data_IF_954011701319
#
_entry.id   IF_954011701319
#
_cell.length_a   1.000
_cell.length_b   1.000
_cell.length_c   1.000
_cell.angle_alpha   90.00
_cell.angle_beta   90.00
_cell.angle_gamma   90.00
#
_symmetry.space_group_name_H-M   'P 1'
#
loop_
_entity.id
_entity.type
_entity.pdbx_description
1 polymer ?
#
# COMPACT_ATOMS: atom_id res chain seq x y z
N UNK A 1 -6.04 11.50 -0.77
CA UNK A 1 -4.94 11.91 -0.58
C UNK A 1 -4.10 11.53 -1.85
N UNK A 2 -3.07 11.96 -2.05
CA UNK A 2 -2.21 12.13 -3.34
C UNK A 2 -0.97 11.58 -2.69
N UNK A 3 -0.54 10.28 -3.63
CA UNK A 3 0.23 9.15 -3.37
C UNK A 3 1.53 9.50 -3.82
N UNK A 4 3.07 9.17 -3.52
CA UNK A 4 4.28 9.25 -4.02
C UNK A 4 4.27 8.67 -5.59
N UNK A 5 4.53 9.14 -6.91
CA UNK A 5 5.13 8.64 -8.38
C UNK A 5 6.37 7.66 -8.03
N UNK A 6 6.93 7.59 -6.39
CA UNK A 6 8.45 6.68 -6.58
C UNK A 6 7.97 5.65 -5.72
N UNK A 7 7.82 4.65 -5.99
CA UNK A 7 7.80 3.27 -5.82
C UNK A 7 8.17 3.52 -4.47
N UNK A 8 9.30 3.33 -4.29
CA UNK A 8 9.80 2.91 -2.86
C UNK A 8 9.65 4.28 -1.75
N UNK A 9 9.60 5.75 -2.28
CA UNK A 9 8.32 6.34 -1.53
C UNK A 9 6.89 5.81 -1.11
N UNK A 10 6.44 5.33 -2.17
CA UNK A 10 4.83 4.61 -2.03
C UNK A 10 5.03 3.79 -0.78
N UNK A 11 5.66 2.84 -1.00
CA UNK A 11 6.07 1.42 0.02
C UNK A 11 6.22 1.72 1.19
N UNK A 12 6.84 3.01 1.39
CA UNK A 12 7.44 3.51 3.15
C UNK A 12 5.80 4.41 3.52
N UNK A 13 5.54 4.70 2.84
CA UNK A 13 4.03 5.66 3.04
C UNK A 13 3.04 4.17 3.77
N UNK A 14 2.57 3.18 2.84
CA UNK A 14 1.64 2.48 2.50
C UNK A 14 1.64 1.40 3.83
N UNK A 15 3.23 1.01 4.10
CA UNK A 15 3.52 0.16 5.28
C UNK A 15 3.09 0.71 6.79
N UNK A 16 3.80 1.86 6.29
CA UNK A 16 3.37 2.59 7.96
C UNK A 16 2.11 3.34 8.44
N UNK A 17 1.03 3.35 7.12
CA UNK A 17 -0.12 3.43 7.49
C UNK A 17 -1.07 2.20 7.60
N UNK A 18 -0.58 0.92 7.05
CA UNK A 18 -0.88 -0.45 7.46
C UNK A 18 -0.56 -0.81 8.87
N UNK A 19 0.35 -0.38 9.41
CA UNK A 19 1.26 -0.70 10.34
C UNK A 19 0.26 -0.26 11.81
N UNK A 20 -0.21 1.14 11.48
CA UNK A 20 -0.42 2.28 12.32
C UNK A 20 -2.14 2.11 12.36
N UNK A 21 -2.52 2.28 11.17
CA UNK A 21 -4.00 3.25 10.88
C UNK A 21 -5.11 1.94 10.49
N UNK A 22 -4.88 1.33 9.33
CA UNK A 22 -5.06 0.59 8.84
C UNK A 22 -5.02 -0.72 8.47
N UNK A 23 -6.21 -1.85 9.11
CA UNK A 23 -6.05 -3.03 9.26
C UNK A 23 -5.63 -4.27 7.96
N UNK A 24 -5.90 -3.55 6.69
CA UNK A 24 -6.00 -4.11 5.64
C UNK A 24 -5.06 -3.15 4.47
N UNK A 25 -5.20 -3.44 3.36
CA UNK A 25 -5.06 -2.80 2.49
C UNK A 25 -6.32 -2.34 2.00
N UNK A 26 -7.29 -3.42 1.66
CA UNK A 26 -8.70 -2.84 1.52
C UNK A 26 -9.25 -2.00 1.68
N UNK A 27 -9.16 -1.98 3.55
CA UNK A 27 -9.40 -0.50 4.44
C UNK A 27 -8.96 1.12 3.63
N UNK A 28 -7.24 0.74 4.03
CA UNK A 28 -6.48 1.95 3.61
C UNK A 28 -7.24 2.23 2.30
N UNK A 29 -7.50 1.73 1.20
CA UNK A 29 -7.96 2.29 -0.55
C UNK A 29 -9.36 2.59 0.26
N UNK A 30 -10.21 2.00 0.73
CA UNK A 30 -11.57 2.79 0.81
C UNK A 30 -11.51 3.85 1.77
N UNK A 31 -10.45 4.29 2.43
CA UNK A 31 -10.44 5.04 3.08
C UNK A 31 -10.23 6.46 2.20
N UNK A 32 -8.99 6.22 1.54
CA UNK A 32 -8.68 7.11 0.83
C UNK A 32 -8.95 7.29 -0.48
N UNK A 33 -10.24 6.40 -0.95
CA UNK A 33 -10.75 6.68 -2.10
C UNK A 33 -10.08 6.22 -3.44
N UNK A 34 -8.90 5.08 -3.10
CA UNK A 34 -8.01 4.55 -3.80
C UNK A 34 -8.53 3.32 -4.82
N UNK A 35 -7.74 3.03 -5.65
CA UNK A 35 -7.39 1.99 -6.47
C UNK A 35 -6.52 0.95 -5.85
N UNK A 36 -7.01 -0.08 -5.01
CA UNK A 36 -6.13 -1.28 -5.05
C UNK A 36 -5.18 -1.86 -5.82
N UNK A 37 -5.73 -2.08 -6.62
CA UNK A 37 -5.03 -3.17 -8.27
C UNK A 37 -3.83 -2.16 -8.60
N UNK A 38 -4.10 -0.97 -8.62
CA UNK A 38 -3.19 0.19 -8.89
C UNK A 38 -1.96 -0.05 -7.87
N UNK A 39 -2.41 0.57 -6.86
CA UNK A 39 -1.04 0.33 -5.65
C UNK A 39 0.25 -1.08 -5.87
N UNK A 40 -0.60 -2.05 -6.20
CA UNK A 40 -0.21 -3.09 -5.92
C UNK A 40 1.03 -3.48 -7.42
N UNK A 41 -0.01 -2.83 -8.28
CA UNK A 41 1.34 -2.87 -9.87
C UNK A 41 2.52 -2.25 -9.29
N UNK A 42 1.90 -0.82 -8.49
CA UNK A 42 2.91 -0.13 -8.44
C UNK A 42 4.24 -0.46 -7.65
N UNK A 43 3.69 -0.90 -6.61
CA UNK A 43 4.78 -1.99 -5.83
C UNK A 43 5.14 -3.30 -6.44
N UNK A 44 4.87 -4.40 -7.72
CA UNK A 44 5.52 -4.78 -8.29
C UNK A 44 6.11 -4.75 -8.93
N UNK A 45 6.10 -3.10 -9.85
CA UNK A 45 7.62 -3.03 -10.12
C UNK A 45 8.55 -2.93 -9.38
N UNK A 46 8.27 -2.67 -7.88
CA UNK A 46 10.14 -2.85 -7.06
C UNK A 46 9.93 -4.22 -6.33
N UNK A 47 9.12 -5.08 -6.65
CA UNK A 47 9.23 -6.70 -6.44
C UNK A 47 8.57 -7.16 -5.42
N UNK A 48 7.76 -5.87 -4.66
CA UNK A 48 6.90 -5.94 -3.32
C UNK A 48 5.15 -6.46 -3.60
N UNK A 49 5.04 -7.49 -2.46
CA UNK A 49 3.69 -7.74 -3.35
C UNK A 49 3.29 -7.99 -1.64
N UNK A 50 1.53 -7.51 -1.56
CA UNK A 50 0.74 -7.55 -0.15
C UNK A 50 0.81 -8.58 0.51
N UNK A 51 1.31 -8.70 1.75
CA UNK A 51 1.34 -10.37 2.69
C UNK A 51 0.34 -9.74 3.53
N UNK A 52 -1.29 -10.20 3.04
CA UNK A 52 -2.34 -9.92 3.93
C UNK A 52 -2.14 -10.52 5.57
N UNK A 53 -1.52 -11.51 5.50
CA UNK A 53 -1.04 -11.91 6.86
C UNK A 53 -0.63 -11.10 7.86
N UNK A 54 0.64 -10.02 7.71
CA UNK A 54 1.13 -9.68 7.93
C UNK A 54 0.41 -7.87 7.70
N UNK A 55 0.05 -7.69 6.88
CA UNK A 55 -0.75 -6.76 6.70
C UNK A 55 0.30 -5.25 6.26
N UNK A 56 1.06 -5.84 5.07
CA UNK A 56 2.26 -4.82 5.10
C UNK A 56 2.51 -5.54 3.80
N UNK A 57 3.40 -4.49 2.73
CA UNK A 57 4.31 -5.33 1.32
C UNK A 57 5.46 -5.74 2.00
N UNK A 58 5.79 -6.88 1.09
CA UNK A 58 7.12 -7.41 1.11
C UNK A 58 8.14 -8.16 -0.06
#
# INVERSE_FOLDING_TARGET
MTLPKDPVMLLSLINTKLRDFNSSLDDFCKENNLNEDEIKKKLEMIDYHYDEYKNKFV
#
